data_IF_256083638499
#
_entry.id   IF_256083638499
#
_cell.length_a   1.000
_cell.length_b   1.000
_cell.length_c   1.000
_cell.angle_alpha   90.00
_cell.angle_beta   90.00
_cell.angle_gamma   90.00
#
_symmetry.space_group_name_H-M   'P 1'
#
loop_
_entity.id
_entity.type
_entity.pdbx_description
1 polymer ?
#
# COMPACT_ATOMS: atom_id res chain seq x y z
N UNK A 1 -11.14 -41.10 10.02
CA UNK A 1 -10.58 -40.44 8.82
C UNK A 1 -11.14 -39.10 7.80
N UNK A 2 -11.26 -38.09 8.30
CA UNK A 2 -12.22 -36.95 7.65
C UNK A 2 -11.79 -37.39 6.26
N UNK A 3 -13.02 -37.13 5.43
CA UNK A 3 -13.03 -37.77 3.33
C UNK A 3 -13.80 -36.61 3.57
N UNK A 4 -13.57 -36.25 1.51
CA UNK A 4 -14.42 -35.31 0.79
C UNK A 4 -15.27 -36.38 -0.22
N UNK A 5 -16.16 -36.07 -0.74
CA UNK A 5 -16.69 -36.51 -1.85
C UNK A 5 -17.66 -35.67 -2.97
N UNK A 6 -16.59 -36.10 -4.15
CA UNK A 6 -17.07 -35.50 -5.39
C UNK A 6 -18.07 -35.10 -5.90
N UNK A 7 -19.15 -34.88 -5.74
CA UNK A 7 -20.75 -34.70 -6.70
C UNK A 7 -20.43 -34.57 -7.66
N UNK A 8 -19.51 -34.10 -8.56
CA UNK A 8 -19.39 -33.69 -10.22
C UNK A 8 -18.47 -34.21 -10.78
N UNK A 9 -17.72 -35.45 -10.59
CA UNK A 9 -17.02 -36.22 -11.39
C UNK A 9 -17.61 -36.78 -12.49
N UNK A 10 -17.29 -36.71 -14.08
CA UNK A 10 -17.79 -37.21 -14.49
C UNK A 10 -17.63 -38.53 -14.73
N UNK A 11 -16.78 -39.23 -14.18
CA UNK A 11 -16.38 -40.58 -13.87
C UNK A 11 -17.21 -41.64 -13.07
N UNK A 12 -17.99 -40.96 -12.08
CA UNK A 12 -18.01 -41.83 -11.22
C UNK A 12 -19.45 -41.85 -10.90
N UNK A 13 -20.85 -41.46 -11.66
CA UNK A 13 -22.22 -42.12 -11.39
C UNK A 13 -22.98 -43.38 -10.68
N UNK A 14 -21.43 -44.43 -10.11
CA UNK A 14 -21.53 -45.48 -9.53
C UNK A 14 -21.08 -45.99 -8.35
N UNK A 15 -20.24 -45.02 -7.75
CA UNK A 15 -19.80 -45.67 -6.51
C UNK A 15 -19.42 -43.86 -5.85
N UNK A 16 -20.01 -43.80 -4.65
CA UNK A 16 -19.92 -42.64 -3.85
C UNK A 16 -17.95 -42.84 -3.20
N UNK A 17 -17.10 -42.29 -4.44
CA UNK A 17 -15.47 -42.16 -3.95
C UNK A 17 -15.18 -41.08 -2.76
N UNK A 18 -14.49 -41.66 -1.65
CA UNK A 18 -14.10 -40.35 -1.01
C UNK A 18 -12.90 -40.10 -0.88
N UNK A 19 -12.53 -39.11 -0.79
CA UNK A 19 -10.89 -38.51 -1.15
C UNK A 19 -10.34 -38.09 0.08
N UNK A 20 -9.86 -38.36 0.66
CA UNK A 20 -8.85 -37.79 1.79
C UNK A 20 -9.14 -36.23 1.93
N UNK A 21 -9.26 -35.38 2.82
CA UNK A 21 -9.48 -34.43 3.46
C UNK A 21 -8.42 -33.48 2.77
N UNK A 22 -7.47 -33.82 2.88
CA UNK A 22 -5.61 -33.20 2.05
C UNK A 22 -5.78 -32.73 0.84
N UNK A 23 -6.51 -33.53 0.23
CA UNK A 23 -6.70 -33.45 -1.56
C UNK A 23 -7.27 -31.98 -1.65
N UNK A 24 -8.28 -31.76 -0.53
CA UNK A 24 -9.15 -30.14 -0.81
C UNK A 24 -8.28 -29.22 -0.58
N UNK A 25 -6.92 -29.34 0.29
CA UNK A 25 -5.78 -28.15 0.79
C UNK A 25 -5.08 -28.01 -0.57
N UNK A 26 -4.64 -28.92 -1.03
CA UNK A 26 -3.77 -28.82 -2.47
C UNK A 26 -4.70 -28.70 -3.44
N UNK A 27 -5.73 -28.39 -4.14
CA UNK A 27 -6.67 -27.87 -5.03
C UNK A 27 -6.91 -26.42 -4.49
N UNK A 28 -6.99 -26.20 -3.01
CA UNK A 28 -7.11 -24.68 -2.71
C UNK A 28 -6.07 -24.08 -3.06
N UNK A 29 -4.73 -24.70 -2.74
CA UNK A 29 -3.38 -24.01 -3.07
C UNK A 29 -3.14 -24.12 -4.78
N UNK A 30 -3.33 -24.98 -5.32
CA UNK A 30 -3.69 -24.94 -6.80
C UNK A 30 -4.06 -23.89 -7.43
N UNK A 31 -5.27 -23.18 -7.10
CA UNK A 31 -6.27 -22.67 -7.48
C UNK A 31 -5.83 -21.17 -7.13
N UNK A 32 -4.72 -20.74 -6.12
CA UNK A 32 -4.29 -19.53 -5.61
C UNK A 32 -3.30 -19.68 -6.31
N UNK A 33 -2.09 -21.02 -6.69
CA UNK A 33 -1.18 -20.42 -7.35
C UNK A 33 -1.39 -20.23 -8.74
N UNK A 34 -2.63 -20.78 -9.49
CA UNK A 34 -3.55 -20.75 -10.98
C UNK A 34 -3.53 -18.63 -11.06
N UNK A 35 -4.42 -18.12 -10.19
CA UNK A 35 -4.92 -17.36 -10.23
C UNK A 35 -3.47 -16.25 -10.09
N UNK A 36 -2.43 -16.30 -9.14
CA UNK A 36 -1.32 -15.76 -9.05
C UNK A 36 -0.50 -15.42 -10.16
N UNK A 37 -0.46 -16.82 -10.87
CA UNK A 37 0.30 -17.00 -12.01
C UNK A 37 -0.35 -16.52 -13.33
N UNK A 38 -1.89 -16.24 -13.30
CA UNK A 38 -2.53 -15.44 -14.60
C UNK A 38 -2.22 -14.03 -14.04
N UNK A 39 -2.51 -13.48 -13.00
CA UNK A 39 -1.91 -11.75 -12.57
C UNK A 39 -0.54 -12.00 -13.03
N UNK A 40 0.36 -12.30 -12.56
CA UNK A 40 2.28 -12.45 -12.99
C UNK A 40 2.20 -12.22 -14.61
N UNK A 41 1.63 -13.14 -15.19
CA UNK A 41 1.40 -13.48 -16.63
C UNK A 41 0.69 -12.12 -17.22
N UNK A 42 0.03 -11.45 -16.86
CA UNK A 42 -0.35 -10.13 -17.28
C UNK A 42 0.27 -9.17 -16.85
N UNK A 43 0.68 -8.52 -16.00
CA UNK A 43 1.58 -7.94 -15.50
C UNK A 43 3.14 -7.99 -16.60
N UNK A 44 3.89 -9.24 -16.29
CA UNK A 44 4.85 -9.31 -17.50
C UNK A 44 4.69 -8.60 -19.17
N UNK A 45 3.42 -9.74 -19.43
CA UNK A 45 2.99 -9.18 -20.89
C UNK A 45 2.66 -7.21 -21.15
N UNK A 46 2.18 -6.96 -20.24
CA UNK A 46 1.71 -5.21 -20.19
C UNK A 46 3.99 -4.65 -20.28
N UNK A 47 4.44 -5.18 -19.03
CA UNK A 47 5.42 -4.26 -19.25
C UNK A 47 6.67 -4.85 -21.01
N UNK A 48 6.48 -5.50 -21.40
CA UNK A 48 6.81 -5.96 -22.53
C UNK A 48 6.12 -5.29 -23.44
N UNK A 49 5.10 -5.51 -23.79
CA UNK A 49 4.28 -4.43 -24.54
C UNK A 49 4.85 -3.07 -24.72
N UNK A 50 5.23 -2.87 -23.52
CA UNK A 50 5.50 -1.22 -23.24
C UNK A 50 6.89 -1.16 -23.21
N UNK A 51 7.64 -1.69 -23.64
CA UNK A 51 9.07 -1.66 -24.00
C UNK A 51 9.45 -1.44 -25.34
N UNK A 52 8.49 -2.60 -25.91
CA UNK A 52 8.13 -2.39 -27.64
C UNK A 52 7.68 -1.03 -28.15
N UNK A 53 7.19 0.11 -27.16
CA UNK A 53 6.77 1.21 -27.64
C UNK A 53 8.40 2.26 -27.72
N UNK A 54 7.97 3.00 -29.13
CA UNK A 54 9.23 4.02 -29.36
C UNK A 54 9.34 4.74 -28.81
N UNK A 55 8.90 5.42 -27.41
CA UNK A 55 8.30 6.50 -26.46
C UNK A 55 9.33 6.40 -25.35
N UNK A 56 9.85 5.79 -24.69
CA UNK A 56 9.78 4.85 -23.51
C UNK A 56 11.44 5.70 -23.19
N UNK A 57 11.22 6.50 -22.77
CA UNK A 57 13.62 6.67 -22.15
C UNK A 57 14.03 5.47 -21.74
N UNK A 58 15.65 5.62 -22.34
CA UNK A 58 16.18 4.53 -22.08
C UNK A 58 16.36 4.56 -20.73
N UNK A 59 16.87 4.89 -19.58
CA UNK A 59 16.44 4.88 -18.08
C UNK A 59 14.92 3.94 -17.73
N UNK A 60 14.08 4.30 -18.43
CA UNK A 60 13.15 3.61 -18.28
C UNK A 60 12.96 1.95 -18.22
N UNK A 61 13.08 2.25 -19.79
CA UNK A 61 13.66 0.51 -20.19
C UNK A 61 14.58 0.46 -19.21
N UNK A 62 15.29 0.49 -18.80
CA UNK A 62 15.94 -0.05 -18.11
C UNK A 62 15.73 -0.71 -16.55
N UNK A 63 15.12 0.23 -16.07
CA UNK A 63 14.43 -0.09 -14.82
C UNK A 63 13.25 -0.87 -15.06
N UNK A 64 12.59 -1.64 -16.32
CA UNK A 64 11.98 -2.07 -16.82
C UNK A 64 12.07 -3.56 -17.06
N UNK A 65 13.38 -3.54 -17.63
CA UNK A 65 14.16 -4.66 -17.72
C UNK A 65 14.58 -5.66 -16.76
N UNK A 66 15.56 -4.42 -15.44
CA UNK A 66 15.36 -4.83 -14.46
C UNK A 66 13.95 -5.53 -13.28
N UNK A 67 13.37 -4.96 -13.30
CA UNK A 67 12.16 -5.57 -12.91
C UNK A 67 11.82 -6.94 -13.88
N UNK A 68 11.98 -6.93 -14.59
CA UNK A 68 10.92 -8.24 -15.33
C UNK A 68 11.82 -9.15 -15.20
N UNK A 69 13.11 -9.00 -14.50
CA UNK A 69 14.79 -10.04 -14.05
C UNK A 69 14.33 -10.39 -12.81
N UNK A 70 13.78 -8.97 -12.16
CA UNK A 70 13.84 -10.09 -10.82
C UNK A 70 12.32 -10.35 -10.61
N UNK A 71 11.34 -9.81 -11.43
CA UNK A 71 9.80 -11.30 -11.49
C UNK A 71 10.17 -12.58 -11.54
N UNK A 72 11.39 -12.85 -12.44
CA UNK A 72 11.36 -14.14 -13.21
C UNK A 72 12.27 -15.10 -12.09
N UNK A 73 12.63 -14.59 -10.40
CA UNK A 73 13.05 -15.21 -9.76
C UNK A 73 12.36 -14.63 -8.40
N UNK A 74 11.03 -14.75 -8.76
CA UNK A 74 9.99 -14.25 -7.29
C UNK A 74 9.51 -15.75 -7.28
N UNK A 75 8.68 -15.80 -6.30
CA UNK A 75 7.94 -16.95 -6.23
C UNK A 75 5.82 -16.30 -6.55
N UNK A 76 5.27 -16.72 -7.37
CA UNK A 76 4.35 -16.17 -8.14
C UNK A 76 3.35 -15.79 -6.61
N UNK A 77 3.09 -16.80 -5.46
CA UNK A 77 2.56 -16.60 -4.43
C UNK A 77 3.16 -16.47 -3.08
N UNK A 78 2.67 -16.17 -1.88
CA UNK A 78 3.43 -16.09 -0.75
C UNK A 78 3.08 -14.76 0.01
N UNK A 79 4.20 -14.39 1.02
CA UNK A 79 4.15 -13.45 1.91
C UNK A 79 5.33 -12.18 1.49
N UNK A 80 5.28 -11.35 1.39
CA UNK A 80 6.52 -10.65 1.10
C UNK A 80 7.28 -10.63 2.51
N UNK A 81 8.28 -10.34 2.25
CA UNK A 81 9.70 -10.71 3.56
C UNK A 81 10.74 -9.09 3.50
N UNK A 82 10.81 -8.55 4.52
CA UNK A 82 11.77 -7.74 4.49
C UNK A 82 10.88 -6.14 4.92
N UNK A 83 9.82 -6.02 4.43
CA UNK A 83 9.05 -5.21 5.03
C UNK A 83 7.63 -5.42 5.97
N UNK A 84 7.73 -4.24 7.08
CA UNK A 84 6.96 -4.06 7.53
C UNK A 84 5.25 -4.47 7.14
N UNK A 85 4.76 -3.43 5.96
CA UNK A 85 3.92 -3.83 5.08
C UNK A 85 3.51 -5.09 4.98
N UNK A 86 3.69 -6.06 5.14
CA UNK A 86 3.56 -7.23 4.75
C UNK A 86 2.20 -7.47 3.54
N UNK A 87 2.50 -8.05 2.55
CA UNK A 87 1.34 -8.21 1.19
C UNK A 87 1.59 -9.70 0.81
N UNK A 88 0.39 -10.31 -0.01
CA UNK A 88 0.56 -11.01 -1.09
C UNK A 88 1.84 -10.99 -2.07
N UNK A 89 2.45 -12.14 -2.26
CA UNK A 89 3.52 -11.54 -3.29
C UNK A 89 2.60 -10.94 -4.54
N UNK A 90 1.42 -11.98 -4.63
CA UNK A 90 1.04 -11.72 -6.21
C UNK A 90 0.08 -10.19 -5.84
N UNK A 91 -0.05 -9.90 -5.17
CA UNK A 91 -0.25 -7.98 -5.30
C UNK A 91 0.40 -7.29 -5.57
N UNK A 92 1.73 -7.76 -5.88
CA UNK A 92 3.21 -6.81 -6.00
C UNK A 92 2.94 -6.81 -8.12
N UNK A 93 2.04 -7.76 -8.44
CA UNK A 93 1.69 -7.86 -9.78
C UNK A 93 1.07 -6.40 -10.46
N UNK A 94 0.19 -6.22 -9.46
CA UNK A 94 -0.36 -4.69 -9.35
C UNK A 94 0.36 -3.91 -10.05
N UNK A 95 1.74 -3.20 -9.55
CA UNK A 95 2.41 -2.22 -9.54
C UNK A 95 3.03 -1.97 -11.40
N UNK A 96 2.72 -3.72 -12.08
CA UNK A 96 2.91 -3.37 -13.89
C UNK A 96 1.39 -3.39 -14.15
N UNK A 97 0.58 -2.79 -13.77
CA UNK A 97 -0.41 -2.80 -14.42
C UNK A 97 -1.08 -1.67 -14.21
N UNK A 98 -2.62 -1.24 -14.67
CA UNK A 98 -3.44 -0.48 -14.63
C UNK A 98 -4.11 -0.68 -13.39
N UNK A 99 -4.09 -1.44 -12.98
CA UNK A 99 -5.33 -1.58 -11.75
C UNK A 99 -4.66 -0.28 -10.70
N UNK A 100 -5.76 -0.41 -9.45
CA UNK A 100 -5.70 0.61 -8.44
C UNK A 100 -5.11 0.23 -7.55
N UNK A 101 -4.04 0.67 -7.05
CA UNK A 101 -3.20 0.54 -6.20
C UNK A 101 -4.02 0.33 -4.64
N UNK A 102 -3.70 -0.38 -3.83
CA UNK A 102 -4.44 -0.93 -2.51
C UNK A 102 -4.22 0.11 -1.45
N UNK A 103 -4.10 0.00 -0.21
CA UNK A 103 -3.46 0.05 1.30
C UNK A 103 -2.16 -0.30 1.08
N UNK A 104 -1.88 -1.34 1.30
CA UNK A 104 -0.81 -2.34 1.29
C UNK A 104 0.50 -2.04 0.00
N UNK A 105 -0.37 -1.53 -0.76
CA UNK A 105 0.74 -0.96 -1.97
C UNK A 105 1.56 -0.09 -1.54
N UNK A 106 0.82 1.42 -0.85
CA UNK A 106 0.66 2.23 -0.46
C UNK A 106 1.71 2.64 0.66
N UNK A 107 1.33 1.20 1.97
CA UNK A 107 2.40 1.71 3.29
C UNK A 107 3.70 0.92 3.18
N UNK A 108 3.38 -0.04 1.93
CA UNK A 108 4.99 -0.76 1.31
C UNK A 108 5.78 0.81 0.39
N UNK A 109 5.53 1.70 0.00
CA UNK A 109 5.73 2.76 -0.43
C UNK A 109 6.73 3.60 0.01
N UNK A 110 5.44 4.08 0.89
CA UNK A 110 6.09 4.77 2.44
C UNK A 110 6.66 4.20 3.28
N UNK A 111 6.63 2.51 3.59
CA UNK A 111 7.73 2.50 4.50
C UNK A 111 9.13 2.77 3.32
N UNK A 112 9.47 2.24 2.26
CA UNK A 112 10.70 2.49 1.24
C UNK A 112 10.99 3.85 1.42
N UNK A 113 10.09 4.92 1.19
CA UNK A 113 10.26 6.11 1.05
C UNK A 113 11.31 6.40 2.64
N UNK A 114 10.21 5.95 3.93
CA UNK A 114 11.03 6.40 5.04
C UNK A 114 12.07 5.62 5.75
N UNK A 115 12.58 4.32 4.97
CA UNK A 115 13.92 3.68 5.13
C UNK A 115 14.85 4.58 4.06
N UNK A 116 14.79 5.39 2.83
CA UNK A 116 15.41 6.25 2.19
C UNK A 116 15.64 7.41 3.12
N UNK A 117 14.83 8.18 3.41
CA UNK A 117 14.97 9.10 4.07
C UNK A 117 15.70 9.46 5.52
N UNK A 118 16.29 7.93 5.72
CA UNK A 118 16.74 7.29 6.94
C UNK A 118 15.97 7.43 8.67
N UNK A 119 14.76 6.58 8.09
CA UNK A 119 13.91 7.10 9.43
C UNK A 119 13.85 5.84 10.47
N UNK A 120 15.18 5.90 10.89
CA UNK A 120 15.92 5.51 12.58
C UNK A 120 15.79 6.68 13.30
N UNK A 121 15.80 6.36 14.42
CA UNK A 121 16.30 7.07 15.95
C UNK A 121 16.75 8.35 15.48
N UNK A 122 16.65 9.83 15.92
CA UNK A 122 17.19 10.63 15.10
C UNK A 122 16.58 11.55 13.89
N UNK A 123 16.24 10.75 12.91
CA UNK A 123 16.04 11.44 11.47
C UNK A 123 15.00 12.78 11.68
N UNK A 124 14.94 13.77 11.55
CA UNK A 124 14.45 14.79 11.66
C UNK A 124 12.83 14.76 10.73
N UNK A 125 12.95 13.76 10.40
CA UNK A 125 11.63 13.45 9.05
C UNK A 125 11.02 12.20 9.76
N UNK A 126 9.75 11.94 9.55
CA UNK A 126 8.64 11.17 9.85
C UNK A 126 7.89 10.57 8.82
N UNK A 127 8.44 9.26 8.24
CA UNK A 127 7.17 8.88 7.17
C UNK A 127 5.86 8.13 7.94
N UNK A 128 4.96 8.53 7.68
CA UNK A 128 3.81 7.75 8.52
C UNK A 128 2.80 6.63 7.15
N UNK A 129 1.83 6.00 7.97
CA UNK A 129 1.31 5.12 7.13
C UNK A 129 0.00 5.91 6.77
N UNK A 130 -0.73 5.00 5.71
CA UNK A 130 -1.85 5.53 5.07
C UNK A 130 -3.01 5.50 6.63
N UNK A 131 -2.77 4.71 7.31
CA UNK A 131 -3.66 4.85 8.89
C UNK A 131 -3.58 6.20 9.59
N UNK A 132 -2.63 7.24 9.64
CA UNK A 132 -2.45 8.15 10.23
C UNK A 132 -3.93 9.11 9.57
N UNK A 133 -3.77 9.47 8.48
CA UNK A 133 -4.71 10.24 8.06
C UNK A 133 -6.33 9.80 8.45
N UNK A 134 -6.61 8.48 8.04
CA UNK A 134 -7.65 7.88 8.83
C UNK A 134 -7.81 8.03 10.67
N UNK A 135 -6.77 7.92 11.38
CA UNK A 135 -6.91 8.74 12.37
C UNK A 135 -6.90 9.67 12.88
N UNK A 136 -6.59 10.86 12.25
CA UNK A 136 -6.39 12.04 12.56
C UNK A 136 -7.84 12.43 12.08
N UNK A 137 -8.29 11.86 10.64
CA UNK A 137 -9.73 12.64 10.91
C UNK A 137 -10.66 11.94 12.26
N UNK A 138 -10.85 11.00 12.26
CA UNK A 138 -10.91 10.37 14.03
C UNK A 138 -11.42 11.43 14.77
N UNK A 139 -9.88 11.72 15.27
CA UNK A 139 -9.47 12.39 16.36
C UNK A 139 -10.12 13.88 16.17
N UNK A 140 -9.85 14.45 15.10
CA UNK A 140 -10.77 15.89 14.64
C UNK A 140 -12.46 15.70 14.94
N UNK A 141 -12.68 14.42 14.57
CA UNK A 141 -14.53 14.51 15.07
C UNK A 141 -14.73 13.99 16.42
N UNK A 142 -13.83 13.62 17.08
CA UNK A 142 -14.43 13.05 18.10
C UNK A 142 -13.27 13.79 19.74
N UNK A 143 -12.44 14.76 19.95
CA UNK A 143 -11.45 15.38 20.36
C UNK A 143 -11.25 14.96 22.08
N UNK A 144 -12.33 14.46 22.61
CA UNK A 144 -12.60 13.62 24.07
C UNK A 144 -11.60 12.26 23.83
N UNK A 145 -12.14 11.44 22.77
CA UNK A 145 -11.42 10.47 22.42
C UNK A 145 -10.16 10.62 21.93
N UNK A 146 -9.69 11.91 21.46
CA UNK A 146 -8.91 12.38 20.85
C UNK A 146 -7.62 12.65 21.94
N UNK A 147 -8.46 13.22 23.60
CA UNK A 147 -7.57 13.40 24.19
C UNK A 147 -7.20 11.87 25.08
N UNK A 148 -8.05 10.98 25.79
CA UNK A 148 -8.22 9.98 26.74
C UNK A 148 -7.58 8.62 26.15
N UNK A 149 -8.09 8.43 24.80
CA UNK A 149 -7.99 6.89 24.41
C UNK A 149 -6.61 6.66 23.94
N UNK A 150 -6.48 5.57 24.07
CA UNK A 150 -5.07 5.07 24.32
C UNK A 150 -4.75 5.04 22.78
N UNK A 151 -5.91 4.66 21.47
CA UNK A 151 -6.16 4.51 20.16
C UNK A 151 -5.46 5.59 19.94
N UNK A 152 -5.21 6.82 20.51
CA UNK A 152 -5.03 8.14 19.39
C UNK A 152 -3.29 8.85 20.70
N UNK A 153 -2.72 7.70 21.49
CA UNK A 153 -1.86 8.11 22.21
C UNK A 153 -0.12 8.45 21.26
N UNK A 154 -0.32 7.32 20.00
CA UNK A 154 0.76 7.66 19.29
C UNK A 154 0.69 8.81 18.45
N UNK A 155 -0.29 9.18 18.26
CA UNK A 155 -0.64 10.28 17.13
C UNK A 155 -0.57 11.60 18.42
N UNK A 156 -0.96 11.66 19.75
CA UNK A 156 -0.36 13.04 20.81
C UNK A 156 1.06 12.91 20.66
N UNK A 157 1.85 12.13 20.58
CA UNK A 157 3.04 11.41 20.71
C UNK A 157 3.92 12.24 19.59
N UNK A 158 3.44 11.63 18.47
CA UNK A 158 4.03 12.56 17.28
C UNK A 158 3.79 13.88 17.63
N UNK A 159 2.51 14.32 17.36
CA UNK A 159 2.04 15.98 17.54
C UNK A 159 2.72 16.97 18.37
N UNK A 160 3.51 16.18 19.55
CA UNK A 160 4.39 16.69 20.51
C UNK A 160 5.66 16.79 20.46
N UNK A 161 6.23 15.62 19.70
CA UNK A 161 7.77 15.68 19.07
C UNK A 161 7.44 16.84 17.60
N UNK A 162 6.55 17.14 17.16
CA UNK A 162 6.58 17.85 16.31
C UNK A 162 6.63 19.18 16.68
N UNK A 163 6.14 19.55 17.63
CA UNK A 163 5.73 20.95 18.66
C UNK A 163 7.37 21.14 19.30
N UNK A 164 7.54 19.84 19.60
CA UNK A 164 9.25 20.43 20.63
C UNK A 164 10.52 20.29 19.66
N UNK A 165 9.73 20.08 17.83
CA UNK A 165 11.10 20.38 16.64
C UNK A 165 12.32 18.89 17.10
N UNK A 166 12.15 17.66 17.53
CA UNK A 166 12.17 16.86 17.70
C UNK A 166 11.84 16.04 16.21
N UNK A 167 11.13 16.46 15.87
CA UNK A 167 10.66 16.19 14.28
C UNK A 167 10.87 17.39 13.97
N UNK A 168 10.99 17.72 12.35
CA UNK A 168 10.89 19.17 11.85
C UNK A 168 9.92 18.65 10.35
N UNK A 169 10.17 17.96 9.72
CA UNK A 169 9.01 17.35 8.84
C UNK A 169 8.59 16.07 9.42
N UNK A 170 7.10 16.04 8.69
CA UNK A 170 6.75 14.53 8.22
C UNK A 170 5.87 14.63 6.77
N UNK A 171 6.05 13.77 6.66
CA UNK A 171 5.07 12.76 5.23
C UNK A 171 3.99 11.71 5.38
N UNK A 172 3.38 11.81 4.05
CA UNK A 172 2.20 10.51 4.45
C UNK A 172 1.39 10.91 2.87
N UNK A 173 0.04 9.60 3.08
CA UNK A 173 -0.70 9.99 1.94
C UNK A 173 -2.32 9.51 2.66
N UNK A 174 -3.14 10.01 1.64
CA UNK A 174 -4.90 9.98 2.41
C UNK A 174 -5.39 9.32 0.98
N UNK A 175 -6.19 8.32 1.97
CA UNK A 175 -7.36 8.10 0.44
C UNK A 175 -8.52 8.78 0.91
N UNK A 176 -8.63 9.57 -0.32
CA UNK A 176 -9.72 10.48 -0.59
C UNK A 176 -11.13 9.26 -1.11
N UNK A 177 -12.15 9.20 -0.89
CA UNK A 177 -13.45 8.98 -0.72
C UNK A 177 -13.28 7.40 -1.27
N UNK A 178 -11.80 6.56 -0.57
CA UNK A 178 -11.50 5.18 -1.58
C UNK A 178 -11.26 4.95 -2.67
N UNK A 179 -11.09 5.61 -3.08
CA UNK A 179 -10.56 6.18 -4.69
C UNK A 179 -9.39 6.69 -5.41
N UNK A 180 -9.09 7.53 -4.33
CA UNK A 180 -8.00 8.90 -5.09
C UNK A 180 -7.16 8.84 -3.70
N UNK A 181 -5.66 8.83 -4.06
CA UNK A 181 -4.33 8.88 -3.54
C UNK A 181 -4.16 10.26 -3.45
N UNK A 182 -3.85 11.06 -2.12
CA UNK A 182 -3.33 12.34 -2.23
C UNK A 182 -1.91 12.44 -1.20
N UNK A 183 -0.86 13.48 -1.69
CA UNK A 183 -0.02 13.50 -0.61
C UNK A 183 -0.08 14.28 0.63
N UNK A 184 0.67 14.52 1.44
CA UNK A 184 0.63 15.59 2.53
C UNK A 184 2.27 15.36 3.13
N UNK A 185 2.34 16.48 3.44
CA UNK A 185 3.40 17.02 3.79
C UNK A 185 3.83 18.13 5.09
N UNK A 186 4.20 17.91 5.92
CA UNK A 186 3.86 19.17 7.42
C UNK A 186 5.50 19.41 7.05
N UNK A 187 6.07 20.69 6.98
CA UNK A 187 7.13 21.26 7.60
C UNK A 187 6.91 22.08 8.62
N UNK A 188 7.73 21.81 9.66
CA UNK A 188 7.51 22.60 11.12
C UNK A 188 8.34 23.96 10.79
N UNK A 189 9.63 23.67 10.55
CA UNK A 189 10.23 24.97 10.39
C UNK A 189 10.28 26.01 9.24
N UNK A 190 9.60 25.42 8.45
CA UNK A 190 9.13 26.23 7.25
C UNK A 190 7.38 27.05 7.73
N UNK A 191 6.87 25.96 8.39
CA UNK A 191 5.70 26.41 9.05
C UNK A 191 4.26 26.22 7.51
N UNK A 192 4.75 25.17 6.96
CA UNK A 192 4.19 24.90 6.16
C UNK A 192 3.50 23.59 5.80
N UNK A 193 2.23 23.31 4.69
CA UNK A 193 1.70 22.34 4.52
C UNK A 193 1.59 21.80 3.31
N UNK A 194 2.57 21.06 2.78
CA UNK A 194 2.50 21.01 1.16
C UNK A 194 1.09 19.63 0.90
N UNK A 195 0.42 20.02 -0.32
CA UNK A 195 -0.21 18.86 -0.48
C UNK A 195 -0.11 18.42 -2.12
N UNK A 196 -0.15 17.20 -2.58
CA UNK A 196 0.06 16.61 -3.85
C UNK A 196 -1.22 15.97 -4.50
N UNK A 197 -1.76 16.26 -5.66
CA UNK A 197 -2.72 15.67 -6.34
C UNK A 197 -2.15 15.11 -7.17
N UNK A 198 -2.37 14.23 -7.85
CA UNK A 198 -2.29 13.12 -8.97
C UNK A 198 -3.32 13.46 -10.21
N UNK A 199 -4.55 14.23 -9.91
CA UNK A 199 -5.09 14.52 -11.03
C UNK A 199 -5.10 16.14 -11.24
N UNK A 200 -4.35 16.80 -9.84
CA UNK A 200 -4.53 18.09 -10.49
C UNK A 200 -5.71 19.22 -9.68
N UNK A 201 -6.37 18.32 -8.44
CA UNK A 201 -7.32 19.33 -8.09
C UNK A 201 -6.51 20.14 -7.43
N UNK A 202 -6.89 21.37 -7.28
CA UNK A 202 -7.01 22.50 -6.38
C UNK A 202 -7.06 22.10 -4.52
N UNK A 203 -6.53 22.08 -3.93
CA UNK A 203 -6.92 22.27 -2.65
C UNK A 203 -7.71 22.37 -2.08
N UNK A 204 -8.82 21.42 -1.73
CA UNK A 204 -10.40 21.79 -1.01
C UNK A 204 -10.22 23.07 -0.37
N UNK A 205 -11.58 24.42 -0.68
CA UNK A 205 -11.39 25.24 -0.27
C UNK A 205 -11.29 25.04 1.17
N UNK A 206 -11.93 24.28 2.23
CA UNK A 206 -12.53 24.12 3.99
C UNK A 206 -10.89 24.07 4.06
N UNK A 207 -10.14 23.00 3.52
CA UNK A 207 -8.86 22.91 4.02
C UNK A 207 -8.13 23.75 3.82
N UNK A 208 -7.82 24.75 2.64
CA UNK A 208 -7.26 26.53 2.87
C UNK A 208 -7.51 27.35 3.81
N UNK A 209 -8.87 27.31 3.88
CA UNK A 209 -9.88 27.84 4.93
C UNK A 209 -8.72 28.20 6.63
N UNK A 210 -8.59 26.26 6.97
CA UNK A 210 -7.68 26.15 8.54
C UNK A 210 -6.31 26.72 8.41
N UNK A 211 -6.12 26.45 6.85
CA UNK A 211 -4.43 26.88 6.65
C UNK A 211 -4.40 28.47 7.45
N UNK A 212 -5.36 29.27 6.31
CA UNK A 212 -5.06 30.76 6.19
C UNK A 212 -5.30 31.18 7.27
N UNK A 213 -5.76 30.75 8.48
CA UNK A 213 -6.42 31.29 10.04
C UNK A 213 -4.78 31.01 10.88
N UNK A 214 -4.12 30.61 10.53
CA UNK A 214 -3.30 30.32 11.54
C UNK A 214 -1.90 31.32 11.50
N UNK A 215 -2.04 32.44 10.44
CA UNK A 215 -1.10 33.46 10.36
C UNK A 215 -2.12 34.87 10.80
N UNK A 216 -3.06 34.91 11.79
CA UNK A 216 -3.41 35.94 11.76
C UNK A 216 -3.28 35.96 13.86
N UNK A 217 -2.56 35.08 14.27
CA UNK A 217 -2.82 35.30 16.16
C UNK A 217 -1.14 35.29 17.00
#
# INVERSE_FOLDING_TARGET
MKSIVLVHSPAHRAKSDHYPLWLATIWSKMESARKARTLWRSAVDRVEASLQKSAISEDAADRARAALQAIENLQWDGVTKGVKASCSISDLASWFTTDWLNTDHMDQLLELLAADLGGGNGSTVVVETTYFVLKLAQAYSDPEEYRTGVGFEWLRQLGETLAMGKRTRMGGIANISDNHWIALAIDTEAETIGYGDGFHNTIPSRLRSHIDHSEAD
#
